data_IF_597500993493
#
_entry.id   IF_597500993493
#
_cell.length_a   1.000
_cell.length_b   1.000
_cell.length_c   1.000
_cell.angle_alpha   90.00
_cell.angle_beta   90.00
_cell.angle_gamma   90.00
#
_symmetry.space_group_name_H-M   'P 1'
#
loop_
_entity.id
_entity.type
_entity.pdbx_description
1 polymer ?
#
# COMPACT_ATOMS: atom_id res chain seq x y z
N UNK A 1 -19.00 7.79 4.45
CA UNK A 1 -20.14 7.44 3.34
C UNK A 1 -20.58 6.33 3.05
N UNK A 2 -21.39 5.75 3.15
CA UNK A 2 -21.71 4.54 2.89
C UNK A 2 -22.07 3.85 1.35
N UNK A 3 -22.29 5.25 0.41
CA UNK A 3 -22.95 5.04 -0.62
C UNK A 3 -23.03 4.51 -1.63
N UNK A 4 -21.34 4.13 -1.82
CA UNK A 4 -20.50 3.60 -2.71
C UNK A 4 -20.14 1.91 -2.30
N UNK A 5 -20.73 1.32 -1.13
CA UNK A 5 -20.70 -0.05 -0.71
C UNK A 5 -21.98 -0.95 -1.43
N UNK A 6 -20.92 -1.98 -1.60
CA UNK A 6 -21.65 -3.25 -2.35
C UNK A 6 -21.94 -4.30 -2.16
N UNK A 7 -22.94 -4.82 -1.52
CA UNK A 7 -22.93 -6.21 -1.47
C UNK A 7 -22.83 -6.72 -2.77
N UNK A 8 -22.25 -8.26 -2.45
CA UNK A 8 -22.28 -9.18 -2.93
C UNK A 8 -22.64 -10.54 -2.63
N UNK A 9 -22.87 -11.55 -3.42
CA UNK A 9 -23.18 -12.73 -3.22
C UNK A 9 -22.53 -13.71 -2.33
N UNK A 10 -21.07 -13.26 -2.47
CA UNK A 10 -19.89 -14.17 -1.66
C UNK A 10 -19.98 -13.94 -0.28
N UNK A 11 -19.43 -14.29 0.58
CA UNK A 11 -18.53 -13.90 1.97
C UNK A 11 -18.09 -12.69 1.91
N UNK A 12 -18.21 -11.78 3.05
CA UNK A 12 -17.02 -10.49 3.53
C UNK A 12 -16.02 -11.21 3.32
N UNK A 13 -14.86 -10.76 3.01
CA UNK A 13 -13.03 -11.04 3.27
C UNK A 13 -13.06 -11.37 4.68
N UNK A 14 -12.30 -12.31 4.56
CA UNK A 14 -11.68 -12.01 5.97
C UNK A 14 -10.37 -12.84 6.65
N UNK A 15 -9.81 -12.29 7.57
CA UNK A 15 -8.22 -13.12 8.16
C UNK A 15 -8.77 -13.52 9.15
N UNK A 16 -7.96 -14.52 9.63
CA UNK A 16 -7.73 -15.71 10.31
C UNK A 16 -6.08 -15.02 11.22
N UNK A 17 -5.92 -14.77 12.23
CA UNK A 17 -4.82 -14.28 12.54
C UNK A 17 -4.45 -15.53 14.03
N UNK A 18 -3.54 -15.89 13.96
CA UNK A 18 -2.77 -16.52 15.02
C UNK A 18 -1.37 -16.12 15.58
N UNK A 19 -1.62 -15.65 16.59
CA UNK A 19 -0.14 -15.27 17.52
C UNK A 19 0.52 -16.48 18.26
N UNK A 20 1.66 -16.18 18.06
CA UNK A 20 2.50 -17.37 19.15
C UNK A 20 2.76 -16.72 20.63
N UNK A 21 2.91 -17.63 21.56
CA UNK A 21 3.58 -17.12 22.72
C UNK A 21 5.11 -16.38 22.75
N UNK A 22 5.32 -15.74 21.85
CA UNK A 22 6.30 -14.71 21.25
C UNK A 22 5.87 -13.49 20.44
N UNK A 23 4.66 -13.66 20.63
CA UNK A 23 4.41 -12.57 19.44
C UNK A 23 4.53 -12.35 18.41
N UNK A 24 4.77 -13.96 17.45
CA UNK A 24 5.27 -13.88 16.28
C UNK A 24 3.34 -14.42 15.37
N UNK A 25 3.26 -13.61 14.97
CA UNK A 25 1.69 -14.23 13.79
C UNK A 25 1.82 -14.72 12.67
N UNK A 26 0.91 -15.52 12.21
CA UNK A 26 0.65 -15.94 10.81
C UNK A 26 -0.82 -15.57 10.68
N UNK A 27 -1.18 -14.94 9.41
CA UNK A 27 -2.33 -14.95 8.71
C UNK A 27 -2.95 -15.42 7.63
N UNK A 28 -3.93 -16.07 7.41
CA UNK A 28 -4.87 -16.91 6.72
C UNK A 28 -5.61 -15.95 6.27
N UNK A 29 -5.56 -15.41 4.86
CA UNK A 29 -6.78 -14.45 4.34
C UNK A 29 -7.25 -15.16 3.24
N UNK A 30 -8.70 -14.97 3.78
CA UNK A 30 -9.75 -15.15 2.77
C UNK A 30 -10.25 -14.21 1.87
N UNK A 31 -10.31 -13.71 1.06
CA UNK A 31 -10.65 -12.64 -0.14
C UNK A 31 -12.10 -12.29 0.22
N UNK A 32 -12.97 -13.31 -0.29
CA UNK A 32 -14.50 -13.34 0.17
C UNK A 32 -14.60 -11.93 -1.55
N UNK A 33 -15.33 -10.98 -0.84
CA UNK A 33 -15.96 -10.05 -1.54
C UNK A 33 -14.65 -9.21 -2.62
N UNK A 34 -14.11 -9.33 -1.70
CA UNK A 34 -12.26 -8.15 -1.83
C UNK A 34 -11.87 -8.98 -3.44
N UNK A 35 -11.73 -10.14 -3.45
CA UNK A 35 -11.71 -10.91 -4.73
C UNK A 35 -12.59 -11.02 -5.86
N UNK A 36 -13.65 -10.07 -5.84
CA UNK A 36 -14.65 -9.97 -7.16
C UNK A 36 -15.07 -8.73 -7.51
N UNK A 37 -13.60 -7.77 -6.98
CA UNK A 37 -13.72 -6.70 -7.68
C UNK A 37 -13.45 -6.56 -9.30
N UNK A 38 -14.19 -6.05 -10.18
CA UNK A 38 -14.37 -6.20 -11.70
C UNK A 38 -14.11 -4.58 -12.22
N UNK A 39 -13.74 -4.75 -13.37
CA UNK A 39 -13.50 -3.37 -14.08
C UNK A 39 -14.85 -2.41 -13.90
N UNK A 40 -16.04 -2.77 -14.43
CA UNK A 40 -17.39 -2.49 -13.69
C UNK A 40 -17.40 -1.47 -12.48
N UNK A 41 -16.56 -2.14 -11.50
CA UNK A 41 -16.52 -2.00 -10.24
C UNK A 41 -15.80 -0.58 -9.96
N UNK A 42 -14.60 -1.10 -10.35
CA UNK A 42 -13.57 0.17 -10.55
C UNK A 42 -13.76 1.50 -11.52
N UNK A 43 -14.61 1.35 -12.69
CA UNK A 43 -15.05 2.57 -13.65
C UNK A 43 -16.18 3.27 -12.33
N UNK A 44 -17.16 2.43 -11.84
CA UNK A 44 -18.30 2.67 -10.74
C UNK A 44 -17.70 3.50 -9.96
N UNK A 45 -16.73 3.17 -9.05
CA UNK A 45 -15.63 3.65 -8.05
C UNK A 45 -15.19 5.02 -8.40
N UNK A 46 -14.31 4.97 -9.31
CA UNK A 46 -13.68 6.40 -10.17
C UNK A 46 -14.84 6.99 -10.77
N UNK A 47 -15.88 6.70 -10.55
CA UNK A 47 -16.86 7.85 -11.72
C UNK A 47 -17.19 9.18 -10.13
N UNK A 48 -16.77 10.13 -11.36
CA UNK A 48 -16.59 12.07 -10.16
C UNK A 48 -15.62 12.17 -9.87
N UNK A 49 -14.22 11.37 -9.90
CA UNK A 49 -13.00 11.54 -9.39
C UNK A 49 -12.50 11.79 -10.43
N UNK A 50 -11.10 12.97 -10.14
CA UNK A 50 -10.15 13.35 -10.92
C UNK A 50 -9.21 14.09 -10.38
N UNK A 51 -8.11 15.20 -11.35
CA UNK A 51 -7.17 15.63 -10.78
C UNK A 51 -7.74 16.48 -9.81
N UNK A 52 -6.81 16.41 -8.55
CA UNK A 52 -6.77 16.83 -7.15
C UNK A 52 -7.67 15.95 -6.16
N UNK A 53 -8.24 14.39 -6.41
CA UNK A 53 -8.43 13.74 -5.93
C UNK A 53 -7.39 12.87 -5.55
N UNK A 54 -7.37 11.68 -4.54
CA UNK A 54 -6.06 10.98 -4.25
C UNK A 54 -6.79 9.84 -4.16
N UNK A 55 -6.35 8.22 -4.79
CA UNK A 55 -6.66 7.28 -4.77
C UNK A 55 -5.33 6.31 -3.51
N UNK A 56 -5.90 6.14 -2.28
CA UNK A 56 -4.82 5.37 -1.92
C UNK A 56 -5.42 3.92 -1.94
N UNK A 57 -5.04 2.83 -2.27
CA UNK A 57 -4.59 1.22 -2.43
C UNK A 57 -3.41 0.61 -2.14
N UNK A 58 -4.15 -0.81 -1.35
CA UNK A 58 -3.14 -1.86 -0.99
C UNK A 58 -3.46 -3.29 -1.26
N UNK A 59 -3.03 -3.90 -1.72
CA UNK A 59 -3.01 -5.37 -2.59
C UNK A 59 -3.84 -6.25 -1.90
N UNK A 60 -5.06 -5.76 -1.32
CA UNK A 60 -6.18 -6.57 -0.77
C UNK A 60 -7.63 -7.12 -1.40
N UNK A 61 -7.61 -6.02 -2.83
CA UNK A 61 -8.64 -6.22 -3.72
C UNK A 61 -7.87 -7.18 -4.68
N UNK A 62 -9.30 -7.72 -5.98
CA UNK A 62 -8.51 -8.31 -7.21
C UNK A 62 -8.50 -6.83 -8.23
N UNK A 63 -7.66 -7.04 -9.20
CA UNK A 63 -7.41 -5.87 -10.17
C UNK A 63 -6.90 -4.71 -9.84
N UNK A 64 -6.16 -4.57 -8.97
CA UNK A 64 -5.05 -3.73 -8.48
C UNK A 64 -4.52 -2.74 -9.44
N UNK A 65 -3.63 -3.84 -10.39
CA UNK A 65 -3.54 -3.21 -11.67
C UNK A 65 -4.51 -2.33 -12.68
N UNK A 66 -5.64 -2.72 -12.55
CA UNK A 66 -6.59 -2.21 -13.31
C UNK A 66 -6.44 -1.02 -12.36
N UNK A 67 -7.15 -1.12 -11.13
CA UNK A 67 -7.38 0.20 -10.45
C UNK A 67 -6.16 1.27 -10.65
N UNK A 68 -4.73 1.08 -10.42
CA UNK A 68 -3.80 2.14 -10.83
C UNK A 68 -3.96 2.45 -12.16
N UNK A 69 -3.78 1.79 -13.16
CA UNK A 69 -4.23 2.44 -14.68
C UNK A 69 -5.37 3.36 -14.19
N UNK A 70 -6.44 3.00 -14.39
CA UNK A 70 -7.53 3.66 -14.31
C UNK A 70 -7.44 5.11 -13.77
N UNK A 71 -7.23 5.11 -12.54
CA UNK A 71 -7.05 6.40 -11.52
C UNK A 71 -5.43 7.60 -12.10
N UNK A 72 -4.90 6.50 -12.41
CA UNK A 72 -3.57 7.70 -13.27
C UNK A 72 -4.35 8.44 -14.45
N UNK A 73 -4.86 7.21 -15.52
CA UNK A 73 -5.53 8.05 -16.44
C UNK A 73 -6.57 9.60 -16.58
N UNK A 74 -7.38 8.77 -14.83
CA UNK A 74 -7.85 10.22 -14.55
C UNK A 74 -7.83 11.42 -14.39
N UNK A 75 -5.95 10.96 -13.56
CA UNK A 75 -5.34 12.62 -13.16
C UNK A 75 -5.79 12.48 -11.17
N UNK A 76 -5.88 11.14 -10.97
CA UNK A 76 -5.48 11.20 -9.46
C UNK A 76 -4.49 10.98 -9.48
N UNK A 77 -4.44 11.68 -7.67
CA UNK A 77 -2.70 11.24 -7.43
C UNK A 77 -3.01 9.61 -6.72
N UNK A 78 -2.04 8.73 -6.72
CA UNK A 78 -2.18 7.24 -7.11
C UNK A 78 -1.13 6.69 -5.61
N UNK A 79 -1.84 6.90 -4.49
CA UNK A 79 -1.00 6.43 -3.51
C UNK A 79 -0.98 4.43 -3.16
N UNK A 80 0.16 4.15 -3.68
CA UNK A 80 0.12 2.68 -2.69
C UNK A 80 0.89 1.82 -1.80
N UNK A 81 0.23 1.67 -0.72
CA UNK A 81 0.83 0.45 0.11
C UNK A 81 0.54 -0.89 -0.62
N UNK A 82 1.80 -1.25 -0.82
CA UNK A 82 1.45 -2.68 -1.35
C UNK A 82 1.78 -3.70 -0.25
N UNK A 83 1.06 -3.61 0.13
CA UNK A 83 0.83 -4.88 1.37
C UNK A 83 -0.39 -5.85 1.14
N UNK A 84 -0.20 -6.81 1.64
CA UNK A 84 0.36 -8.08 1.28
C UNK A 84 1.58 -7.91 0.40
N UNK A 85 2.66 -7.69 0.32
CA UNK A 85 3.34 -7.70 -0.67
C UNK A 85 3.62 -9.92 -1.26
N UNK A 86 3.41 -9.65 -2.23
CA UNK A 86 3.53 -10.57 -3.71
C UNK A 86 4.51 -9.86 -4.78
N UNK A 87 5.32 -11.68 -5.29
CA UNK A 87 5.95 -11.10 -6.52
C UNK A 87 5.51 -10.57 -7.73
N UNK A 88 4.34 -11.00 -7.14
CA UNK A 88 3.64 -10.51 -8.61
C UNK A 88 3.40 -8.99 -9.01
N UNK A 89 3.12 -8.09 -7.81
CA UNK A 89 3.34 -6.52 -7.77
C UNK A 89 4.12 -6.19 -8.45
N UNK A 90 5.79 -6.82 -8.87
CA UNK A 90 6.93 -6.37 -9.52
C UNK A 90 6.21 -6.12 -11.34
N UNK A 91 5.41 -6.83 -11.67
CA UNK A 91 4.78 -6.57 -12.85
C UNK A 91 4.30 -5.42 -13.07
N UNK A 92 3.29 -4.90 -11.64
CA UNK A 92 2.20 -4.17 -11.91
C UNK A 92 2.68 -3.19 -12.66
N UNK A 93 1.87 -1.87 -13.15
CA UNK A 93 1.80 -0.83 -13.87
C UNK A 93 2.60 0.42 -12.69
N UNK A 94 3.58 0.35 -12.30
CA UNK A 94 4.28 0.82 -10.80
C UNK A 94 4.58 2.27 -11.42
N UNK A 95 4.58 2.12 -12.39
CA UNK A 95 4.89 3.87 -12.59
C UNK A 95 3.73 4.73 -12.84
N UNK A 96 2.04 3.72 -12.60
CA UNK A 96 1.24 4.84 -12.54
C UNK A 96 0.92 5.61 -11.08
N UNK A 97 2.24 5.07 -9.97
CA UNK A 97 2.02 5.52 -8.67
C UNK A 97 2.73 6.88 -8.54
N UNK A 98 2.41 7.39 -7.97
CA UNK A 98 2.83 8.83 -7.30
C UNK A 98 3.45 8.94 -5.52
N UNK A 99 2.63 7.51 -4.75
CA UNK A 99 3.33 7.79 -3.57
C UNK A 99 2.90 6.35 -3.28
N UNK A 100 4.47 5.62 -3.21
CA UNK A 100 4.59 4.49 -2.63
C UNK A 100 4.56 4.93 -0.72
N UNK A 101 3.81 4.15 -0.05
CA UNK A 101 3.64 3.71 1.28
C UNK A 101 4.63 2.32 1.91
N UNK A 102 5.88 2.19 2.13
CA UNK A 102 6.32 0.73 2.19
C UNK A 102 6.92 0.42 3.54
N UNK A 103 6.89 -1.24 3.74
CA UNK A 103 8.02 -1.08 5.11
C UNK A 103 9.17 -1.73 4.49
N UNK A 104 10.02 -2.10 5.56
CA UNK A 104 11.37 -2.58 5.17
C UNK A 104 11.60 -3.61 4.04
N UNK A 105 10.54 -4.65 4.64
CA UNK A 105 10.38 -5.99 3.59
C UNK A 105 10.03 -5.27 2.12
N UNK A 106 9.06 -4.75 2.24
CA UNK A 106 8.20 -4.23 0.52
C UNK A 106 9.17 -3.18 0.29
N UNK A 107 9.73 -2.20 0.64
CA UNK A 107 11.09 -1.22 0.21
C UNK A 107 12.09 -2.58 -0.61
N UNK A 108 12.35 -3.17 -0.03
CA UNK A 108 13.16 -4.37 -0.64
C UNK A 108 13.09 -4.85 -1.65
N UNK A 109 11.74 -5.55 -1.61
CA UNK A 109 11.31 -5.80 -2.90
C UNK A 109 11.40 -5.37 -3.65
N UNK A 110 10.60 -4.30 -3.53
CA UNK A 110 10.62 -3.36 -4.40
C UNK A 110 11.92 -2.77 -5.65
N UNK A 111 12.86 -2.34 -4.48
CA UNK A 111 14.30 -1.96 -4.60
C UNK A 111 15.10 -2.63 -4.95
N UNK A 112 15.60 -4.45 -4.43
CA UNK A 112 16.18 -4.96 -4.67
C UNK A 112 17.33 -4.50 -3.55
N UNK A 113 17.30 -3.85 -2.62
CA UNK A 113 18.25 -3.01 -1.29
C UNK A 113 17.91 -3.89 0.34
N UNK A 114 18.24 -3.63 0.97
CA UNK A 114 18.17 -3.65 2.28
C UNK A 114 18.30 -2.63 3.03
N UNK A 115 19.55 -1.52 2.89
CA UNK A 115 19.50 -0.43 3.86
C UNK A 115 18.65 0.56 2.93
N UNK A 116 18.19 0.79 4.15
CA UNK A 116 16.55 2.13 4.28
C UNK A 116 17.77 3.21 3.12
N UNK A 117 18.30 3.84 3.29
CA UNK A 117 18.72 5.03 2.30
C UNK A 117 19.34 4.52 1.03
N UNK A 118 19.29 3.15 1.01
CA UNK A 118 19.62 2.80 -0.41
C UNK A 118 18.36 2.36 -1.44
N UNK A 119 17.49 1.88 -0.56
CA UNK A 119 15.47 1.59 -0.86
C UNK A 119 15.78 2.60 -1.47
N UNK A 120 15.37 3.97 -0.67
CA UNK A 120 14.65 4.89 -1.22
C UNK A 120 15.37 5.50 -2.42
N UNK A 121 16.95 5.53 -2.41
CA UNK A 121 18.15 5.99 -3.73
C UNK A 121 17.33 4.91 -4.82
N UNK A 122 17.28 3.99 -4.93
CA UNK A 122 16.83 2.72 -6.15
C UNK A 122 15.60 3.27 -5.94
N UNK A 123 14.71 3.41 -5.45
CA UNK A 123 13.04 3.97 -5.94
C UNK A 123 13.19 5.05 -6.49
N UNK A 124 13.64 6.08 -5.87
CA UNK A 124 13.89 7.17 -6.51
C UNK A 124 13.84 7.51 -8.46
N UNK A 125 15.55 6.68 -8.69
CA UNK A 125 15.58 6.04 -9.73
C UNK A 125 14.66 5.35 -10.53
N UNK A 126 14.20 4.45 -10.17
CA UNK A 126 13.35 3.45 -10.38
C UNK A 126 12.01 4.57 -11.17
N UNK A 127 11.33 5.38 -9.93
CA UNK A 127 9.83 6.11 -10.36
C UNK A 127 10.51 7.20 -10.00
N UNK A 128 11.31 8.13 -10.85
CA UNK A 128 11.44 9.56 -10.98
C UNK A 128 10.11 10.74 -10.69
N UNK A 129 9.28 10.19 -10.77
CA UNK A 129 7.93 11.15 -10.67
C UNK A 129 7.19 10.71 -9.34
N UNK A 130 7.88 9.38 -8.45
CA UNK A 130 7.31 9.38 -6.93
C UNK A 130 7.82 9.52 -5.98
N UNK A 131 7.10 9.84 -5.29
CA UNK A 131 7.78 10.05 -3.57
C UNK A 131 7.91 8.81 -3.00
N UNK A 132 8.18 8.14 -1.91
CA UNK A 132 8.50 6.90 -0.93
C UNK A 132 8.48 7.88 0.45
N UNK A 133 7.49 6.89 1.10
CA UNK A 133 7.06 7.26 2.45
C UNK A 133 7.89 5.56 2.92
N UNK A 134 9.40 5.43 3.74
CA UNK A 134 9.40 4.29 4.40
C UNK A 134 9.15 4.13 5.27
N UNK A 135 8.65 2.90 6.09
CA UNK A 135 8.30 3.02 7.49
C UNK A 135 9.56 1.92 8.42
N UNK A 136 10.12 2.33 9.22
CA UNK A 136 11.16 1.64 10.20
C UNK A 136 10.84 1.24 11.31
N UNK A 137 9.56 0.78 11.77
CA UNK A 137 8.95 0.47 12.94
C UNK A 137 9.06 1.24 13.97
N UNK A 138 10.10 0.72 15.13
CA UNK A 138 10.35 1.76 16.29
C UNK A 138 11.59 2.66 15.69
N UNK A 139 12.27 2.54 14.69
CA UNK A 139 13.12 3.83 14.27
C UNK A 139 12.73 4.89 13.29
N UNK A 140 11.12 4.81 13.23
CA UNK A 140 10.56 5.72 12.93
C UNK A 140 9.76 5.57 11.45
N UNK A 141 10.12 6.75 9.87
CA UNK A 141 9.67 6.65 9.31
C UNK A 141 11.22 7.38 8.31
N UNK A 142 11.34 7.68 6.64
CA UNK A 142 12.11 8.19 5.97
C UNK A 142 11.14 8.45 4.75
N UNK A 143 11.23 9.81 4.15
CA UNK A 143 10.75 10.11 3.00
C UNK A 143 11.98 10.59 2.24
N UNK A 144 11.59 10.43 0.86
CA UNK A 144 12.13 10.70 -0.28
C UNK A 144 11.71 10.92 -1.41
N UNK A 145 11.61 12.50 -2.16
CA UNK A 145 11.20 12.23 -3.88
C UNK A 145 12.62 13.11 -4.47
N UNK A 146 12.15 13.69 -5.48
CA UNK A 146 13.08 14.20 -6.44
C UNK A 146 13.83 15.64 -5.80
N UNK A 147 13.38 16.07 -4.74
CA UNK A 147 13.88 17.70 -4.47
C UNK A 147 14.09 17.16 -2.63
N UNK A 148 13.99 16.41 -1.98
CA UNK A 148 14.42 16.67 -0.63
C UNK A 148 14.30 14.92 -0.14
N UNK A 149 14.95 14.65 0.93
CA UNK A 149 15.00 13.48 1.37
C UNK A 149 15.36 13.66 2.82
N UNK A 150 14.20 13.43 4.28
CA UNK A 150 14.40 13.24 5.37
C UNK A 150 13.86 11.78 6.33
N UNK A 151 14.40 12.16 7.70
CA UNK A 151 13.68 10.86 8.64
C UNK A 151 12.86 11.28 9.52
N UNK A 152 12.07 11.42 10.25
CA UNK A 152 11.31 11.30 11.30
C UNK A 152 11.10 10.15 12.54
N UNK A 153 11.81 10.07 13.41
CA UNK A 153 12.21 9.40 14.96
C UNK A 153 10.59 9.00 15.38
N UNK A 154 10.32 7.92 15.61
CA UNK A 154 9.45 6.98 16.03
C UNK A 154 9.22 7.70 17.48
N UNK A 155 8.00 7.94 18.11
CA UNK A 155 7.62 7.84 18.92
C UNK A 155 8.05 7.15 19.98
N UNK A 156 8.54 7.31 21.41
CA UNK A 156 9.26 5.89 22.25
C UNK A 156 7.66 5.65 23.16
N UNK A 157 7.22 3.91 23.00
CA UNK A 157 5.90 3.98 23.56
C UNK A 157 6.05 2.48 23.77
N UNK A 158 5.57 2.04 25.03
CA UNK A 158 5.38 0.77 25.33
C UNK A 158 4.38 -0.06 24.18
N UNK A 159 4.85 -0.53 23.41
CA UNK A 159 4.71 -1.76 22.33
C UNK A 159 3.69 -2.85 23.03
N UNK A 160 2.52 -2.83 22.73
CA UNK A 160 1.58 -4.33 23.36
C UNK A 160 1.10 -5.14 22.18
N UNK A 161 0.91 -4.30 21.18
CA UNK A 161 0.37 -5.02 20.01
C UNK A 161 1.11 -4.54 18.98
N UNK A 162 1.69 -4.53 17.35
CA UNK A 162 1.95 -4.45 16.01
C UNK A 162 0.99 -4.61 15.08
N UNK A 163 -0.14 -5.17 15.31
CA UNK A 163 -1.07 -5.38 14.12
C UNK A 163 -1.46 -4.27 13.74
N UNK A 164 -1.87 -4.34 12.95
CA UNK A 164 -2.04 -2.68 11.59
C UNK A 164 -1.27 -1.55 12.05
N UNK A 165 0.01 -1.62 12.40
CA UNK A 165 0.37 -0.67 12.78
C UNK A 165 0.89 -0.04 11.21
N UNK A 166 0.86 -0.35 10.13
CA UNK A 166 1.29 -0.10 8.95
C UNK A 166 0.05 0.63 8.07
N UNK A 167 -1.07 0.19 8.91
CA UNK A 167 -2.45 0.81 8.57
C UNK A 167 -3.05 2.15 8.92
N UNK A 168 -2.89 2.17 10.33
CA UNK A 168 -2.80 3.44 11.24
C UNK A 168 -1.87 4.14 10.42
N UNK A 169 -1.04 4.19 10.34
CA UNK A 169 0.67 4.92 9.51
C UNK A 169 -0.04 5.60 8.05
N UNK A 170 -0.84 4.23 7.64
CA UNK A 170 -1.39 4.79 6.24
C UNK A 170 -2.16 5.61 6.01
N UNK A 171 -3.43 5.53 6.69
CA UNK A 171 -4.77 6.37 7.43
C UNK A 171 -4.34 7.27 8.00
#
# INVERSE_FOLDING_TARGET
DAARIRARSVTTGHAIIQVDANGQNCIIVEPGANGTVGTDDIAAFLDGYGTGDVLLTQNEISHVPDVLNAAHEKGLTVALNPSPFSAEILSWPLECVDIFIVNEIEGGALSGESVPEKVLDALRRRFPGAATVLTLGHDGAMYADQTESFSVPAHRVTVVDTTAAGDTFTG
#
